data_IF_413374325127
#
_entry.id   IF_413374325127
#
_cell.length_a   1.000
_cell.length_b   1.000
_cell.length_c   1.000
_cell.angle_alpha   90.00
_cell.angle_beta   90.00
_cell.angle_gamma   90.00
#
_symmetry.space_group_name_H-M   'P 1'
#
loop_
_entity.id
_entity.type
_entity.pdbx_description
1 polymer ?
#
# COMPACT_ATOMS: atom_id res chain seq x y z
N UNK A 1 12.37 8.83 -3.49
CA UNK A 1 13.56 8.77 -4.66
C UNK A 1 14.44 8.24 -3.93
N UNK A 2 15.82 8.35 -4.60
CA UNK A 2 17.19 7.39 -4.12
C UNK A 2 17.87 7.42 -4.89
N UNK A 3 19.32 6.97 -4.45
CA UNK A 3 20.37 6.89 -5.50
C UNK A 3 20.75 5.14 -5.06
N UNK A 4 21.94 4.62 -5.62
CA UNK A 4 22.10 3.38 -5.29
C UNK A 4 22.84 3.40 -4.14
N UNK A 5 22.63 4.08 -3.33
CA UNK A 5 23.35 3.96 -1.78
C UNK A 5 22.10 4.15 -0.71
N UNK A 6 21.51 5.49 -1.13
CA UNK A 6 20.71 6.24 -0.05
C UNK A 6 19.00 6.14 -0.33
N UNK A 7 18.10 5.60 0.44
CA UNK A 7 16.94 5.61 0.35
C UNK A 7 15.90 6.52 0.63
N UNK A 8 15.09 7.17 0.47
CA UNK A 8 14.76 8.45 1.00
C UNK A 8 13.18 8.22 0.94
N UNK A 9 12.10 7.60 2.24
CA UNK A 9 11.18 7.39 2.22
C UNK A 9 10.40 8.75 2.82
N UNK A 10 9.01 9.31 2.43
CA UNK A 10 8.44 10.04 3.10
C UNK A 10 6.65 9.26 3.07
N UNK A 11 6.59 9.41 4.20
CA UNK A 11 5.00 8.61 4.65
C UNK A 11 4.04 9.85 5.22
N UNK A 12 2.78 10.10 3.82
CA UNK A 12 2.15 10.95 4.09
C UNK A 12 1.07 11.31 4.93
N UNK A 13 0.92 9.91 5.46
CA UNK A 13 -0.24 10.07 6.60
C UNK A 13 0.75 9.03 8.25
N UNK A 14 1.86 9.27 8.09
CA UNK A 14 2.68 9.04 9.48
C UNK A 14 1.73 9.46 11.04
N UNK A 15 0.54 10.05 11.02
CA UNK A 15 0.18 9.92 12.28
C UNK A 15 -0.66 8.66 11.85
N UNK A 16 -0.86 8.28 11.48
CA UNK A 16 -1.89 6.84 11.53
C UNK A 16 -1.05 5.33 11.94
N UNK A 17 -1.65 4.77 12.25
CA UNK A 17 -1.13 3.44 12.13
C UNK A 17 -1.22 2.51 10.92
N UNK A 18 0.18 2.16 10.52
CA UNK A 18 -0.01 1.50 9.29
C UNK A 18 -0.66 0.27 9.37
N UNK A 19 -1.42 0.10 8.35
CA UNK A 19 -1.90 -1.49 7.86
C UNK A 19 -1.95 -1.91 6.81
N UNK A 20 -2.12 -3.54 6.31
CA UNK A 20 -1.89 -3.97 4.96
C UNK A 20 -2.77 -5.16 5.43
N UNK A 21 -2.76 -5.83 4.03
CA UNK A 21 -2.94 -7.44 4.18
C UNK A 21 -2.32 -8.60 4.59
N UNK A 22 -1.25 -8.07 4.84
CA UNK A 22 -0.49 -8.89 5.57
C UNK A 22 -0.86 -9.11 7.13
N UNK A 23 -1.29 -7.72 7.47
CA UNK A 23 -1.32 -7.84 8.94
C UNK A 23 -3.07 -8.45 9.51
N UNK A 24 -3.97 -8.71 8.04
CA UNK A 24 -5.37 -9.31 8.39
C UNK A 24 -4.67 -10.68 8.74
N UNK A 25 -5.68 -11.38 9.48
CA UNK A 25 -6.08 -12.71 10.09
C UNK A 25 -6.92 -13.77 9.08
N UNK A 26 -6.39 -14.08 7.84
CA UNK A 26 -7.13 -15.00 7.12
C UNK A 26 -6.99 -16.90 7.80
N UNK A 27 -7.97 -17.49 7.73
CA UNK A 27 -8.38 -18.67 8.08
C UNK A 27 -7.41 -19.62 7.05
N UNK A 28 -7.48 -18.90 5.40
CA UNK A 28 -6.08 -20.20 4.55
C UNK A 28 -4.51 -19.77 3.98
N UNK A 29 -4.02 -18.74 5.58
CA UNK A 29 -3.03 -18.64 5.30
C UNK A 29 -2.00 -18.13 6.70
N UNK A 30 -0.45 -18.58 6.71
CA UNK A 30 0.21 -18.46 7.32
C UNK A 30 0.26 -16.71 7.76
N UNK A 31 0.15 -16.58 9.16
CA UNK A 31 -0.19 -15.50 10.30
C UNK A 31 0.83 -15.55 10.73
N UNK A 32 2.15 -15.02 10.31
CA UNK A 32 3.63 -15.39 10.88
C UNK A 32 3.22 -13.22 11.25
N UNK A 33 2.60 -12.35 10.83
CA UNK A 33 2.16 -11.31 11.41
C UNK A 33 1.62 -11.85 12.94
N UNK A 34 0.81 -12.62 13.25
CA UNK A 34 0.28 -12.83 14.50
C UNK A 34 1.08 -13.39 15.31
N UNK A 35 1.88 -14.19 14.93
CA UNK A 35 3.14 -14.77 15.31
C UNK A 35 4.10 -13.58 16.16
N UNK A 36 4.58 -12.75 15.70
CA UNK A 36 5.45 -11.34 15.89
C UNK A 36 4.53 -11.18 16.90
N UNK A 37 3.25 -10.58 17.07
CA UNK A 37 2.58 -10.04 17.79
C UNK A 37 2.59 -11.10 18.97
N UNK A 38 2.21 -12.21 19.10
CA UNK A 38 2.87 -12.90 20.32
C UNK A 38 3.72 -12.74 20.51
N UNK A 39 5.32 -13.12 20.27
CA UNK A 39 6.11 -13.08 20.52
C UNK A 39 6.29 -11.57 21.45
N UNK A 40 6.18 -10.60 20.58
CA UNK A 40 6.23 -9.62 21.42
C UNK A 40 5.72 -9.24 22.56
N UNK A 41 4.22 -9.70 22.80
CA UNK A 41 3.17 -9.94 23.50
C UNK A 41 3.98 -10.82 25.20
N UNK A 42 4.62 -12.19 24.71
CA UNK A 42 5.12 -12.50 25.96
C UNK A 42 6.54 -12.64 26.26
N UNK A 43 7.05 -11.00 25.68
CA UNK A 43 8.25 -10.10 26.35
C UNK A 43 9.37 -10.38 25.34
N UNK A 44 9.19 -10.55 24.33
CA UNK A 44 10.49 -10.40 23.30
C UNK A 44 10.91 -9.05 22.81
N UNK A 45 10.96 -8.81 23.30
CA UNK A 45 11.86 -6.97 22.70
C UNK A 45 12.30 -7.17 21.70
N UNK A 46 12.49 -7.95 20.84
CA UNK A 46 13.36 -8.10 19.16
C UNK A 46 11.71 -8.02 18.46
N UNK A 47 10.97 -8.77 18.90
CA UNK A 47 9.62 -9.10 18.52
C UNK A 47 8.52 -7.35 18.42
N UNK A 48 8.49 -6.93 19.77
CA UNK A 48 8.25 -5.97 20.26
C UNK A 48 8.74 -4.39 19.46
N UNK A 49 10.01 -4.12 19.26
CA UNK A 49 10.62 -3.02 18.56
C UNK A 49 10.38 -3.47 17.29
N UNK A 50 9.94 -4.71 16.23
CA UNK A 50 10.22 -4.75 14.88
C UNK A 50 8.39 -4.48 14.34
N UNK A 51 7.86 -5.28 15.27
CA UNK A 51 6.11 -4.61 15.40
C UNK A 51 5.86 -2.89 15.55
N UNK A 52 6.57 -2.63 16.34
CA UNK A 52 5.85 -1.14 16.97
C UNK A 52 6.32 -0.12 15.53
N UNK A 53 8.03 -0.38 15.46
CA UNK A 53 8.64 0.15 13.90
C UNK A 53 7.66 0.05 12.95
N UNK A 54 7.02 -1.27 12.64
CA UNK A 54 6.37 -1.60 11.57
C UNK A 54 5.06 -0.70 11.35
N UNK A 55 3.99 -0.50 12.35
CA UNK A 55 3.08 0.15 12.68
C UNK A 55 2.92 1.31 12.76
N UNK A 56 4.12 1.93 13.19
CA UNK A 56 4.26 3.08 13.39
C UNK A 56 5.76 3.69 12.57
N UNK A 57 4.89 4.28 11.57
CA UNK A 57 6.36 4.42 10.74
C UNK A 57 6.32 6.24 10.61
N UNK A 58 7.85 6.66 10.90
CA UNK A 58 7.71 8.43 11.01
C UNK A 58 7.55 8.71 9.40
N UNK A 59 7.43 10.31 9.73
CA UNK A 59 7.22 10.86 8.63
C UNK A 59 8.12 10.88 7.11
N UNK A 60 8.92 10.87 7.48
CA UNK A 60 10.49 10.68 7.01
C UNK A 60 11.30 9.55 7.05
N UNK A 61 12.09 8.72 6.76
CA UNK A 61 13.21 7.78 6.94
C UNK A 61 14.07 8.19 5.87
N UNK A 62 15.10 7.73 6.36
CA UNK A 62 16.22 7.74 5.28
C UNK A 62 17.59 6.33 5.71
N UNK A 63 17.47 5.62 4.25
CA UNK A 63 18.46 4.59 4.93
C UNK A 63 19.67 4.95 3.77
N UNK A 64 21.07 3.91 4.22
CA UNK A 64 22.17 3.60 3.75
C UNK A 64 21.80 2.09 3.12
N UNK A 65 21.50 1.65 2.14
CA UNK A 65 21.26 0.59 1.52
C UNK A 65 22.74 -0.61 1.54
N UNK A 66 23.74 0.11 1.52
CA UNK A 66 25.01 -0.20 1.17
C UNK A 66 25.31 -0.86 2.24
N UNK A 67 24.96 -0.34 3.37
CA UNK A 67 25.53 -0.63 4.60
C UNK A 67 24.31 -1.72 5.71
N UNK A 68 23.04 -1.05 5.29
CA UNK A 68 22.02 -1.66 6.03
C UNK A 68 21.36 -1.88 4.28
N UNK A 69 21.32 -3.27 3.84
CA UNK A 69 20.75 -4.10 2.88
C UNK A 69 18.84 -4.40 3.58
N UNK A 70 18.62 -4.66 4.63
CA UNK A 70 17.40 -4.69 4.99
C UNK A 70 16.84 -3.34 5.69
N UNK A 71 17.46 -2.10 5.68
CA UNK A 71 16.68 -0.90 5.91
C UNK A 71 15.98 -0.73 7.68
N UNK A 72 16.87 -1.97 9.07
CA UNK A 72 16.81 -1.66 9.83
C UNK A 72 16.63 -0.49 10.97
N UNK A 73 17.88 0.50 10.24
CA UNK A 73 18.55 1.73 10.85
C UNK A 73 18.34 2.81 9.98
N UNK A 74 17.07 3.60 10.73
CA UNK A 74 16.39 4.71 10.15
C UNK A 74 17.48 6.10 10.40
N UNK A 75 17.99 6.21 9.51
CA UNK A 75 19.44 7.82 9.68
C UNK A 75 18.61 9.35 9.50
N UNK A 76 17.47 9.27 9.60
CA UNK A 76 16.63 10.82 8.70
C UNK A 76 17.48 12.07 9.77
N UNK A 77 17.83 10.96 11.29
CA UNK A 77 17.79 12.58 12.58
C UNK A 77 20.16 12.49 12.45
N UNK A 78 20.58 11.95 11.62
CA UNK A 78 21.90 11.91 11.15
C UNK A 78 22.21 13.76 10.81
N UNK A 79 23.05 14.31 11.30
CA UNK A 79 23.56 15.01 10.70
C UNK A 79 24.16 15.65 9.96
N UNK A 80 25.19 14.82 9.27
CA UNK A 80 26.27 14.58 8.59
C UNK A 80 25.35 14.18 7.03
N UNK A 81 24.05 13.29 7.65
CA UNK A 81 23.30 13.01 6.16
C UNK A 81 22.30 14.31 5.51
N UNK A 82 22.54 15.45 6.44
CA UNK A 82 21.49 16.77 6.50
C UNK A 82 21.51 16.73 4.74
N UNK A 83 22.18 16.77 3.98
CA UNK A 83 22.62 17.56 2.94
C UNK A 83 21.93 16.07 1.98
N UNK A 84 22.34 14.67 2.14
CA UNK A 84 21.41 14.25 1.09
C UNK A 84 19.98 13.42 1.79
N UNK A 85 19.66 14.34 2.81
CA UNK A 85 18.47 13.88 2.95
C UNK A 85 17.61 14.90 1.99
N UNK A 86 18.28 16.89 2.16
CA UNK A 86 17.44 17.65 1.76
C UNK A 86 17.35 17.57 -0.31
N UNK A 87 18.34 16.89 -0.37
CA UNK A 87 18.60 16.37 -2.17
C UNK A 87 17.42 15.77 -2.36
N UNK A 88 17.31 14.24 -1.90
CA UNK A 88 16.54 13.19 -2.00
C UNK A 88 15.05 13.63 -2.02
N UNK A 89 14.48 14.39 -0.82
CA UNK A 89 13.52 15.19 -0.79
C UNK A 89 13.03 15.92 -1.88
N UNK A 90 14.10 17.12 -2.47
CA UNK A 90 13.98 18.25 -3.63
C UNK A 90 13.44 17.32 -4.26
N UNK A 91 14.21 16.32 -5.23
CA UNK A 91 14.06 15.45 -6.10
C UNK A 91 12.40 14.67 -5.80
N UNK A 92 11.93 13.98 -4.91
CA UNK A 92 10.68 13.71 -4.63
C UNK A 92 9.71 14.68 -4.69
N UNK A 93 10.00 15.87 -4.31
CA UNK A 93 9.13 17.36 -4.59
C UNK A 93 8.68 17.53 -6.25
N UNK A 94 9.96 17.19 -6.42
CA UNK A 94 9.99 17.81 -8.40
C UNK A 94 9.18 16.74 -8.76
N UNK A 95 9.48 15.47 -8.94
CA UNK A 95 8.40 14.32 -9.18
C UNK A 95 7.08 14.32 -8.91
N UNK A 96 6.67 14.22 -7.59
CA UNK A 96 4.89 14.66 -7.12
C UNK A 96 4.61 15.50 -8.47
N UNK A 97 5.56 16.58 -8.21
CA UNK A 97 4.82 17.81 -9.00
C UNK A 97 4.49 17.81 -11.04
N UNK A 98 5.43 17.27 -11.43
CA UNK A 98 5.45 16.40 -12.72
C UNK A 98 4.75 15.86 -12.69
N UNK A 99 4.00 14.53 -11.66
CA UNK A 99 3.01 13.61 -11.68
C UNK A 99 1.60 14.76 -11.87
N UNK A 100 1.58 15.81 -10.99
CA UNK A 100 0.51 16.55 -10.45
C UNK A 100 -0.08 15.82 -9.00
N UNK A 101 0.89 15.03 -8.40
CA UNK A 101 0.50 14.75 -7.29
C UNK A 101 0.65 15.55 -5.77
N UNK A 102 -0.32 15.92 -5.31
CA UNK A 102 -0.48 16.56 -4.27
C UNK A 102 -0.12 16.44 -2.92
N UNK A 103 -0.01 14.59 -2.76
CA UNK A 103 0.39 13.87 -1.77
C UNK A 103 -0.53 13.11 -1.17
N UNK A 104 -1.19 13.54 0.27
CA UNK A 104 -2.27 13.17 1.20
C UNK A 104 -3.32 13.75 0.06
N UNK A 105 -3.52 14.84 -0.10
CA UNK A 105 -4.90 14.88 -1.13
C UNK A 105 -4.81 14.11 -2.11
N UNK A 106 -4.01 14.38 -2.48
CA UNK A 106 -4.22 13.26 -4.22
C UNK A 106 -4.81 11.71 -3.35
N UNK A 107 -4.02 11.32 -2.50
CA UNK A 107 -4.16 10.30 -1.76
C UNK A 107 -5.53 10.23 -1.77
N UNK A 108 -6.00 10.87 -0.93
CA UNK A 108 -7.64 11.04 -0.23
C UNK A 108 -8.75 10.31 -1.44
N UNK A 109 -8.43 11.32 -2.44
CA UNK A 109 -9.69 11.29 -3.69
C UNK A 109 -9.09 10.02 -4.25
N UNK A 110 -8.35 9.25 -4.50
CA UNK A 110 -7.95 8.23 -5.17
C UNK A 110 -8.77 7.50 -5.09
N UNK A 111 -9.72 6.79 -4.40
CA UNK A 111 -10.75 5.85 -4.34
C UNK A 111 -12.07 6.33 -5.67
N UNK A 112 -11.85 7.46 -5.72
CA UNK A 112 -12.89 8.48 -6.44
C UNK A 112 -12.79 8.11 -8.16
N UNK A 113 -11.21 7.53 -8.12
CA UNK A 113 -11.07 7.39 -9.52
C UNK A 113 -11.00 5.55 -10.01
N UNK A 114 -11.27 4.77 -9.06
CA UNK A 114 -11.55 3.55 -9.39
C UNK A 114 -12.76 3.32 -9.79
N UNK A 115 -13.89 4.29 -9.49
CA UNK A 115 -15.30 3.10 -9.69
C UNK A 115 -15.47 3.89 -10.72
N UNK A 116 -15.22 3.97 -12.29
CA UNK A 116 -14.97 3.99 -13.51
C UNK A 116 -15.07 2.42 -13.66
N UNK A 117 -14.13 1.93 -13.53
CA UNK A 117 -14.00 0.81 -14.03
C UNK A 117 -14.77 -0.11 -13.88
N UNK A 118 -15.77 -0.29 -12.62
CA UNK A 118 -16.62 -1.14 -11.97
C UNK A 118 -17.83 -0.79 -12.62
N UNK A 119 -18.53 0.49 -13.21
CA UNK A 119 -19.75 1.17 -13.96
C UNK A 119 -20.02 0.53 -15.39
N UNK A 120 -18.98 -0.14 -15.87
CA UNK A 120 -18.61 -1.10 -16.81
C UNK A 120 -18.68 -2.56 -17.39
N UNK A 121 -19.26 -2.97 -15.98
CA UNK A 121 -20.01 -4.76 -15.47
C UNK A 121 -21.13 -4.58 -15.02
N UNK A 122 -21.94 -3.90 -15.61
CA UNK A 122 -23.78 -3.90 -15.31
C UNK A 122 -24.09 -4.31 -16.87
N UNK A 123 -24.42 -6.26 -17.20
CA UNK A 123 -25.09 -6.71 -18.34
C UNK A 123 -26.86 -5.91 -18.39
N UNK A 124 -27.10 -5.66 -19.52
CA UNK A 124 -28.15 -5.39 -20.01
C UNK A 124 -29.24 -6.03 -19.73
N UNK A 125 -29.98 -6.18 -19.37
CA UNK A 125 -31.28 -6.96 -18.91
C UNK A 125 -32.13 -7.07 -20.41
N UNK A 126 -32.01 -8.54 -20.92
CA UNK A 126 -32.38 -8.67 -22.37
C UNK A 126 -33.79 -8.47 -21.83
N UNK A 127 -34.40 -7.33 -22.38
CA UNK A 127 -36.35 -7.60 -22.38
C UNK A 127 -36.57 -7.76 -23.97
N UNK A 128 -37.19 -8.71 -24.39
CA UNK A 128 -38.28 -8.88 -25.45
C UNK A 128 -38.19 -9.48 -26.70
N UNK A 129 -38.20 -10.65 -27.41
CA UNK A 129 -39.75 -10.83 -27.88
C UNK A 129 -39.84 -12.25 -28.41
N UNK A 130 -41.18 -12.84 -27.82
CA UNK A 130 -41.95 -14.17 -28.75
C UNK A 130 -41.36 -14.17 -30.21
N UNK A 131 -41.91 -15.48 -30.50
CA UNK A 131 -42.43 -16.33 -31.15
C UNK A 131 -42.41 -17.67 -31.35
N UNK A 132 -43.18 -18.82 -31.12
CA UNK A 132 -43.00 -20.02 -31.75
C UNK A 132 -44.62 -20.50 -31.84
N UNK A 133 -45.12 -20.49 -33.04
CA UNK A 133 -46.33 -20.72 -33.52
C UNK A 133 -46.07 -21.59 -34.81
N UNK A 134 -46.44 -23.08 -34.72
CA UNK A 134 -46.99 -23.87 -35.38
C UNK A 134 -45.81 -25.12 -36.23
N UNK A 135 -46.35 -26.17 -36.10
CA UNK A 135 -46.84 -27.47 -37.00
C UNK A 135 -46.72 -28.45 -35.85
N UNK A 136 -47.69 -29.45 -35.58
CA UNK A 136 -48.42 -30.53 -36.56
C UNK A 136 -47.64 -31.51 -37.06
N UNK A 137 -47.40 -32.87 -36.76
CA UNK A 137 -48.77 -33.65 -36.68
C UNK A 137 -48.24 -35.33 -37.02
N UNK A 138 -48.41 -35.82 -35.90
CA UNK A 138 -48.67 -37.41 -36.25
C UNK A 138 -48.68 -38.52 -35.08
N UNK A 139 -49.15 -39.09 -34.99
CA UNK A 139 -49.90 -40.70 -34.30
C UNK A 139 -48.62 -41.60 -33.97
N UNK A 140 -48.64 -42.86 -33.03
CA UNK A 140 -50.11 -43.39 -33.02
C UNK A 140 -49.53 -43.38 -31.00
#
# INVERSE_FOLDING_TARGET
CGTKRYRYIRNLNADQTFSNAVMKVRKDRLSFWQEWIREAQSGNEHAAAMTAKYMRRPAEELYDVKADPHCLTNLIGDPQLSGVRKELSAQLDQWMKSQGDEGAATEAIANTRKASAQKKKQPQQKNKRKNEGQRESDTF
#
